data_IF_776970718701
#
_entry.id   IF_776970718701
#
_cell.length_a   1.000
_cell.length_b   1.000
_cell.length_c   1.000
_cell.angle_alpha   90.00
_cell.angle_beta   90.00
_cell.angle_gamma   90.00
#
_symmetry.space_group_name_H-M   'P 1'
#
loop_
_entity.id
_entity.type
_entity.pdbx_description
1 polymer ?
#
# COMPACT_ATOMS: atom_id res chain seq x y z
N UNK A 1 -6.56 -14.51 -22.91
CA UNK A 1 -6.04 -14.33 -23.32
C UNK A 1 -4.65 -13.95 -22.96
N UNK A 2 -4.21 -12.48 -22.73
CA UNK A 2 -2.54 -12.31 -22.63
C UNK A 2 -2.43 -12.06 -21.19
N UNK A 3 -1.97 -13.40 -20.79
CA UNK A 3 -1.64 -13.39 -19.40
C UNK A 3 0.07 -13.13 -19.15
N UNK A 4 0.50 -12.74 -20.15
CA UNK A 4 2.24 -12.43 -20.48
C UNK A 4 2.66 -10.83 -20.88
N UNK A 5 3.13 -10.25 -19.42
CA UNK A 5 3.07 -8.60 -20.20
C UNK A 5 4.29 -8.60 -21.16
N UNK A 6 5.05 -9.48 -21.52
CA UNK A 6 5.65 -9.30 -22.71
C UNK A 6 4.77 -9.34 -24.09
N UNK A 7 3.87 -10.30 -24.03
CA UNK A 7 3.22 -10.49 -25.11
C UNK A 7 2.39 -9.05 -25.29
N UNK A 8 1.78 -8.33 -23.97
CA UNK A 8 1.17 -7.49 -24.29
C UNK A 8 1.86 -5.86 -24.45
N UNK A 9 3.03 -6.10 -24.14
CA UNK A 9 3.94 -4.92 -24.41
C UNK A 9 4.22 -4.94 -25.72
N UNK A 10 4.09 -6.22 -26.71
CA UNK A 10 4.46 -6.03 -28.06
C UNK A 10 3.39 -6.00 -28.90
N UNK A 11 2.19 -6.50 -28.40
CA UNK A 11 0.51 -6.01 -29.09
C UNK A 11 0.62 -4.42 -28.37
N UNK A 12 0.92 -3.64 -27.86
CA UNK A 12 0.58 -1.98 -27.38
C UNK A 12 1.72 -1.33 -28.48
N UNK A 13 3.01 -2.25 -28.76
CA UNK A 13 4.10 -1.50 -29.44
C UNK A 13 3.74 -1.55 -31.28
N UNK A 14 3.14 -2.74 -31.74
CA UNK A 14 3.40 -2.55 -32.87
C UNK A 14 1.32 -1.81 -32.99
N UNK A 15 0.20 -2.01 -32.56
CA UNK A 15 -0.79 -1.12 -32.26
C UNK A 15 -0.62 0.16 -32.20
N UNK A 16 0.26 0.99 -31.56
CA UNK A 16 0.91 2.20 -31.76
C UNK A 16 1.09 2.33 -33.32
N UNK A 17 1.53 1.80 -34.07
CA UNK A 17 1.91 2.33 -35.27
C UNK A 17 0.88 1.95 -36.74
N UNK A 18 -0.47 2.00 -36.03
CA UNK A 18 -1.85 1.34 -36.62
C UNK A 18 -3.00 2.00 -36.63
N UNK A 19 -2.21 2.63 -35.41
CA UNK A 19 -3.76 3.72 -34.93
C UNK A 19 -3.42 5.18 -34.94
N UNK A 20 -4.47 6.16 -34.69
CA UNK A 20 -4.45 7.43 -34.22
C UNK A 20 -4.18 7.68 -33.05
N UNK A 21 -3.33 8.53 -32.70
CA UNK A 21 -2.73 8.97 -31.25
C UNK A 21 -3.75 8.46 -29.80
N UNK A 22 -5.25 9.51 -30.28
CA UNK A 22 -6.29 9.99 -29.68
C UNK A 22 -6.73 7.84 -29.64
N UNK A 23 -7.33 7.43 -30.73
CA UNK A 23 -7.54 6.13 -30.75
C UNK A 23 -6.64 5.00 -29.85
N UNK A 24 -5.41 5.12 -29.73
CA UNK A 24 -4.38 4.03 -29.12
C UNK A 24 -4.34 4.60 -27.76
N UNK A 25 -4.75 5.72 -27.56
CA UNK A 25 -4.95 6.27 -25.62
C UNK A 25 -5.76 5.61 -25.31
N UNK A 26 -6.73 5.63 -26.23
CA UNK A 26 -8.32 5.38 -25.69
C UNK A 26 -8.22 3.66 -25.18
N UNK A 27 -8.11 2.89 -26.15
CA UNK A 27 -7.83 1.50 -26.37
C UNK A 27 -6.71 1.05 -25.04
N UNK A 28 -5.69 1.76 -24.91
CA UNK A 28 -4.40 1.87 -23.92
C UNK A 28 -5.38 1.70 -22.55
N UNK A 29 -6.30 3.04 -22.35
CA UNK A 29 -6.95 2.73 -20.77
C UNK A 29 -8.11 1.67 -20.52
N UNK A 30 -8.66 1.28 -21.54
CA UNK A 30 -9.44 0.24 -21.63
C UNK A 30 -8.83 -1.11 -21.24
N UNK A 31 -7.59 -1.30 -21.80
CA UNK A 31 -7.17 -2.49 -21.97
C UNK A 31 -6.61 -2.81 -20.33
N UNK A 32 -5.87 -1.25 -19.78
CA UNK A 32 -4.98 -1.15 -18.52
C UNK A 32 -5.98 -1.44 -17.86
N UNK A 33 -7.75 -0.93 -17.53
CA UNK A 33 -8.55 -1.17 -16.84
C UNK A 33 -9.21 -2.63 -16.78
N UNK A 34 -8.96 -3.25 -17.80
CA UNK A 34 -9.14 -4.71 -17.85
C UNK A 34 -8.05 -5.89 -17.62
N UNK A 35 -7.10 -5.20 -17.29
CA UNK A 35 -5.93 -5.88 -17.13
C UNK A 35 -5.78 -5.85 -15.59
N UNK A 36 -5.91 -4.67 -15.10
CA UNK A 36 -6.18 -4.41 -13.70
C UNK A 36 -7.15 -5.22 -13.10
N UNK A 37 -8.34 -5.35 -13.45
CA UNK A 37 -9.65 -6.71 -13.36
C UNK A 37 -9.46 -7.84 -13.45
N UNK A 38 -8.23 -8.68 -14.14
CA UNK A 38 -8.21 -10.00 -14.41
C UNK A 38 -7.11 -10.27 -13.82
N UNK A 39 -5.89 -9.56 -13.44
CA UNK A 39 -4.43 -9.74 -12.87
C UNK A 39 -4.84 -9.88 -11.12
N UNK A 40 -4.24 -11.11 -10.61
CA UNK A 40 -4.86 -11.10 -8.81
C UNK A 40 -3.95 -9.74 -8.83
N UNK A 41 -3.88 -9.25 -7.65
CA UNK A 41 -3.46 -8.21 -7.39
C UNK A 41 -1.85 -8.52 -7.05
N UNK A 42 -1.09 -8.75 -7.84
CA UNK A 42 0.05 -9.83 -7.48
C UNK A 42 1.03 -8.99 -6.41
N UNK A 43 0.79 -7.49 -6.19
CA UNK A 43 1.22 -7.02 -5.43
C UNK A 43 0.46 -7.04 -4.00
N UNK A 44 -0.85 -7.43 -3.76
CA UNK A 44 -1.26 -8.14 -2.61
C UNK A 44 -0.85 -9.27 -2.53
N UNK A 45 -0.86 -10.31 -3.04
CA UNK A 45 -0.30 -11.58 -2.78
C UNK A 45 1.19 -11.86 -2.10
N UNK A 46 1.83 -10.84 -2.94
CA UNK A 46 3.50 -10.65 -2.12
C UNK A 46 3.57 -9.71 -0.74
N UNK A 47 2.82 -9.02 -0.62
CA UNK A 47 2.31 -7.66 0.34
C UNK A 47 1.55 -8.98 1.69
N UNK A 48 0.67 -9.39 1.22
CA UNK A 48 -0.11 -10.33 2.32
C UNK A 48 0.40 -11.48 2.32
N UNK A 49 0.52 -12.39 3.25
CA UNK A 49 0.26 -13.66 3.08
C UNK A 49 -0.84 -14.45 2.94
N UNK A 50 -1.04 -15.45 3.03
CA UNK A 50 -2.30 -16.09 2.52
C UNK A 50 -3.33 -16.64 3.69
N UNK A 51 -3.57 -15.53 4.49
CA UNK A 51 -4.22 -15.18 5.76
C UNK A 51 -5.74 -15.27 5.32
N UNK A 52 -6.27 -16.17 5.75
CA UNK A 52 -7.78 -16.34 5.67
C UNK A 52 -8.39 -14.71 7.07
N UNK A 53 -9.39 -14.38 7.21
CA UNK A 53 -9.79 -13.25 7.78
C UNK A 53 -9.60 -14.05 9.22
N UNK A 54 -8.82 -13.83 10.49
CA UNK A 54 -9.18 -14.43 11.48
C UNK A 54 -8.11 -13.66 12.40
N UNK A 55 -7.71 -14.27 13.77
CA UNK A 55 -7.01 -13.75 15.01
C UNK A 55 -5.75 -12.60 13.96
N UNK A 56 -5.24 -13.32 13.59
CA UNK A 56 -3.62 -13.10 12.79
C UNK A 56 -3.55 -11.78 12.18
N UNK A 57 -4.64 -11.31 11.48
CA UNK A 57 -4.94 -10.23 10.55
C UNK A 57 -6.02 -9.22 11.28
N UNK A 58 -6.43 -9.88 12.88
CA UNK A 58 -7.77 -8.64 13.55
C UNK A 58 -8.63 -9.21 12.36
N UNK A 59 -9.18 -9.99 12.00
CA UNK A 59 -10.13 -9.92 11.48
C UNK A 59 -10.26 -9.10 10.47
N UNK A 60 -9.84 -8.54 9.85
CA UNK A 60 -9.97 -7.86 8.45
C UNK A 60 -9.39 -8.70 7.70
N UNK A 61 -10.76 -7.61 6.55
CA UNK A 61 -10.21 -8.37 4.85
C UNK A 61 -8.71 -8.04 4.79
N UNK A 62 -7.95 -8.33 3.94
CA UNK A 62 -7.04 -7.42 2.94
C UNK A 62 -7.20 -7.10 2.29
N UNK A 63 -6.59 -5.48 1.55
CA UNK A 63 -6.97 -4.63 1.23
C UNK A 63 -5.63 -3.76 0.79
N UNK A 64 -5.23 -3.84 -0.26
CA UNK A 64 -3.79 -3.55 -1.04
C UNK A 64 -4.63 -1.64 -0.72
N UNK A 65 -5.32 -1.47 -1.42
CA UNK A 65 -6.53 -0.01 -1.72
C UNK A 65 -6.01 0.85 -0.42
N UNK A 66 -6.73 0.48 0.53
CA UNK A 66 -6.67 1.01 2.29
C UNK A 66 -5.23 0.80 2.21
N UNK A 67 -4.51 -0.47 2.41
CA UNK A 67 -2.94 0.07 2.83
C UNK A 67 -2.44 0.79 2.32
N UNK A 68 -2.65 1.35 1.17
CA UNK A 68 -1.75 2.32 0.32
C UNK A 68 -2.20 3.68 0.45
N UNK A 69 -3.35 3.52 1.14
CA UNK A 69 -4.22 5.07 1.39
C UNK A 69 -3.85 5.27 3.11
N UNK A 70 -3.49 4.36 3.92
CA UNK A 70 -2.71 4.57 5.35
C UNK A 70 -1.78 4.94 5.19
N UNK A 71 -0.50 4.43 4.12
CA UNK A 71 0.60 4.92 4.09
C UNK A 71 0.64 6.45 3.66
N UNK A 72 0.06 6.59 2.90
CA UNK A 72 -0.14 8.33 2.02
C UNK A 72 -0.77 9.25 2.90
N UNK A 73 -1.76 8.72 3.84
CA UNK A 73 -1.78 9.50 5.10
C UNK A 73 -1.16 9.88 5.82
N UNK A 74 -0.08 9.03 6.66
CA UNK A 74 0.64 9.36 7.15
C UNK A 74 1.94 9.89 6.58
N UNK A 75 2.02 9.83 5.53
CA UNK A 75 3.23 10.29 4.39
C UNK A 75 2.77 11.46 4.27
N UNK A 76 1.81 12.11 4.35
CA UNK A 76 1.45 13.44 3.60
C UNK A 76 1.38 14.16 5.02
N UNK A 77 0.76 13.58 5.87
CA UNK A 77 0.46 14.78 7.34
C UNK A 77 1.89 14.73 7.76
N UNK A 78 2.92 13.62 8.35
CA UNK A 78 3.94 13.85 8.46
C UNK A 78 5.50 14.67 7.71
N UNK A 79 4.46 14.63 7.07
CA UNK A 79 5.92 15.65 5.88
C UNK A 79 7.22 14.40 5.77
N UNK A 80 6.39 13.21 5.10
CA UNK A 80 7.66 12.33 5.30
C UNK A 80 7.52 11.91 6.38
N UNK A 81 7.88 10.02 6.14
CA UNK A 81 8.28 9.14 7.80
C UNK A 81 9.07 8.56 7.70
N UNK A 82 9.51 7.94 8.54
CA UNK A 82 10.86 7.32 8.51
C UNK A 82 9.84 5.79 8.86
N UNK A 83 10.35 4.68 8.23
CA UNK A 83 9.85 3.37 7.72
C UNK A 83 9.71 2.82 9.29
N UNK A 84 10.63 3.11 10.32
CA UNK A 84 10.50 2.48 11.91
C UNK A 84 8.97 3.12 12.41
N UNK A 85 9.43 4.31 12.02
CA UNK A 85 7.67 5.09 12.42
C UNK A 85 6.60 4.71 12.07
N UNK A 86 6.67 4.49 10.90
CA UNK A 86 5.50 4.13 9.60
C UNK A 86 5.18 3.08 10.50
N UNK A 87 5.99 1.67 10.78
CA UNK A 87 5.82 0.83 11.57
C UNK A 87 4.53 0.54 12.68
N UNK A 88 4.94 1.61 13.00
CA UNK A 88 3.99 1.73 14.87
C UNK A 88 2.71 2.07 14.37
N UNK A 89 3.01 3.42 13.38
CA UNK A 89 1.81 4.01 12.87
C UNK A 89 0.76 3.00 12.22
N UNK A 90 1.03 1.70 11.63
CA UNK A 90 0.35 0.66 11.34
C UNK A 90 -0.31 -0.14 11.99
N UNK A 91 0.69 -0.80 12.74
CA UNK A 91 0.30 -1.60 14.17
C UNK A 91 -0.94 -0.54 15.30
N UNK A 92 -0.19 0.79 15.31
CA UNK A 92 -1.50 1.14 16.53
C UNK A 92 -3.27 1.69 15.28
N UNK A 93 -2.51 1.62 14.29
CA UNK A 93 -3.92 1.78 13.31
C UNK A 93 -4.88 0.62 13.53
N UNK A 94 -4.13 -0.20 13.16
CA UNK A 94 -4.76 -1.80 13.14
C UNK A 94 -5.16 -1.98 14.61
N UNK A 95 -4.67 -1.97 15.65
CA UNK A 95 -4.40 -2.26 16.94
C UNK A 95 -5.79 -1.86 17.37
N UNK A 96 -5.98 -0.49 17.67
CA UNK A 96 -6.69 0.71 17.96
C UNK A 96 -8.01 0.24 17.39
N UNK A 97 -8.10 -0.02 15.92
CA UNK A 97 -9.24 -0.17 15.24
C UNK A 97 -10.10 -1.20 15.80
N UNK A 98 -8.94 -2.23 16.18
CA UNK A 98 -9.29 -3.86 16.60
C UNK A 98 -10.13 -3.79 17.61
N UNK A 99 -9.52 -2.93 18.58
CA UNK A 99 -9.64 -2.51 19.85
C UNK A 99 -11.00 -1.74 20.40
N UNK A 100 -11.36 -1.02 19.25
CA UNK A 100 -12.48 0.12 19.29
C UNK A 100 -13.92 -1.01 18.70
N UNK A 101 -13.59 -1.73 17.49
CA UNK A 101 -14.44 -1.88 16.37
C UNK A 101 -14.29 -3.48 16.66
N UNK A 102 -13.79 -4.39 16.70
CA UNK A 102 -13.29 -5.76 16.93
C UNK A 102 -12.80 -6.17 15.26
N UNK A 103 -12.31 -5.37 14.81
CA UNK A 103 -11.24 -5.70 13.34
C UNK A 103 -10.65 -4.45 13.08
N UNK A 104 -9.50 -5.22 12.82
CA UNK A 104 -8.12 -3.89 12.25
C UNK A 104 -8.57 -3.62 10.54
N UNK A 105 -8.21 -2.43 10.31
CA UNK A 105 -8.37 -1.82 8.82
C UNK A 105 -7.45 -2.25 8.16
N UNK A 106 -5.91 -2.60 8.05
CA UNK A 106 -4.66 -2.98 6.90
C UNK A 106 -5.19 -4.44 6.52
N UNK A 107 -5.67 -5.46 7.07
CA UNK A 107 -5.68 -6.68 7.48
C UNK A 107 -4.10 -7.45 7.26
N UNK A 108 -2.82 -6.56 7.79
CA UNK A 108 -1.60 -6.83 8.28
C UNK A 108 -1.59 -8.28 9.19
N UNK A 109 -0.46 -8.92 9.35
CA UNK A 109 -0.30 -9.81 10.00
C UNK A 109 1.02 -8.70 11.05
N UNK A 110 1.56 -8.96 12.33
CA UNK A 110 2.21 -8.49 12.54
C UNK A 110 3.32 -9.23 13.83
N UNK A 111 4.63 -9.05 13.33
CA UNK A 111 5.65 -9.86 14.20
C UNK A 111 6.21 -9.11 15.32
N UNK A 112 6.55 -9.15 16.44
CA UNK A 112 7.48 -8.93 17.61
C UNK A 112 8.73 -8.98 16.77
N UNK A 113 9.51 -7.54 17.33
CA UNK A 113 11.27 -7.56 16.99
C UNK A 113 11.58 -6.93 18.20
N UNK A 114 12.80 -6.60 18.18
CA UNK A 114 12.96 -6.19 19.61
C UNK A 114 12.60 -4.72 19.63
N UNK A 115 12.75 -3.95 18.23
CA UNK A 115 11.80 -2.36 19.00
C UNK A 115 10.67 -2.07 18.72
N UNK A 116 9.98 -3.00 18.50
CA UNK A 116 8.56 -3.40 18.41
C UNK A 116 7.87 -4.23 17.20
N UNK A 117 6.92 -3.95 17.51
CA UNK A 117 5.52 -4.32 16.61
C UNK A 117 6.20 -4.36 14.80
N UNK A 118 6.17 -5.09 14.37
CA UNK A 118 6.15 -4.70 12.55
C UNK A 118 5.69 -5.59 11.65
N UNK A 119 5.03 -5.16 10.28
CA UNK A 119 4.06 -5.68 9.72
C UNK A 119 5.59 -7.32 9.39
N UNK A 120 4.85 -8.71 9.05
CA UNK A 120 5.76 -10.00 8.81
C UNK A 120 6.58 -9.22 7.71
N UNK A 121 5.58 -8.48 6.22
CA UNK A 121 6.30 -8.70 5.25
C UNK A 121 6.38 -7.28 5.14
N UNK A 122 7.28 -6.18 6.12
CA UNK A 122 7.30 -4.90 6.25
C UNK A 122 8.07 -4.64 4.92
N UNK A 123 9.42 -5.08 4.40
CA UNK A 123 10.08 -4.72 3.09
C UNK A 123 9.35 -4.68 2.08
N UNK A 124 8.81 -5.55 2.16
CA UNK A 124 7.41 -5.57 0.86
C UNK A 124 6.45 -4.31 0.75
N UNK A 125 6.00 -4.26 2.28
CA UNK A 125 5.18 -3.29 2.47
C UNK A 125 5.48 -1.66 1.51
N UNK A 126 6.43 -1.62 2.10
CA UNK A 126 7.09 -0.19 1.72
C UNK A 126 8.24 0.11 0.08
N UNK A 127 7.93 -1.67 -0.33
CA UNK A 127 8.91 -1.48 -1.56
C UNK A 127 7.70 -1.84 -3.30
N UNK A 128 6.61 -2.25 -2.74
CA UNK A 128 5.61 -2.79 -3.17
C UNK A 128 4.68 -2.13 -3.72
N UNK A 129 4.56 -0.98 -2.72
CA UNK A 129 3.27 0.02 -2.86
C UNK A 129 3.44 1.09 -3.52
N UNK A 130 2.78 0.83 -4.77
CA UNK A 130 3.05 2.38 -6.26
C UNK A 130 2.70 3.64 -5.64
N UNK A 131 4.26 4.44 -5.92
CA UNK A 131 3.63 6.01 -5.63
C UNK A 131 4.44 6.34 -4.25
N UNK A 132 5.16 5.21 -3.55
CA UNK A 132 5.74 5.62 -2.12
C UNK A 132 7.47 5.23 -2.72
N UNK A 133 8.12 6.55 -2.27
CA UNK A 133 9.47 6.77 -2.85
C UNK A 133 10.14 6.10 -1.14
N UNK A 134 11.51 5.67 -1.56
CA UNK A 134 12.39 5.54 -0.48
C UNK A 134 13.80 6.26 -0.60
N UNK A 135 14.31 7.19 0.58
CA UNK A 135 15.20 7.83 0.79
C UNK A 135 15.93 7.39 1.44
N UNK A 136 17.30 6.93 1.58
CA UNK A 136 18.06 7.08 2.66
C UNK A 136 18.84 8.39 3.02
N UNK A 137 18.33 8.47 4.57
CA UNK A 137 19.13 9.64 5.36
C UNK A 137 20.30 9.04 6.00
N UNK A 138 21.15 9.81 6.12
CA UNK A 138 22.33 9.65 7.04
C UNK A 138 22.32 10.60 8.21
N UNK A 139 22.31 10.06 9.28
CA UNK A 139 22.79 11.21 10.28
C UNK A 139 23.69 11.17 10.94
N UNK A 140 24.27 12.61 10.84
CA UNK A 140 26.01 13.03 12.17
C UNK A 140 26.36 12.10 13.16
N UNK A 141 25.78 11.17 13.59
CA UNK A 141 25.41 10.28 14.43
C UNK A 141 26.44 8.56 14.11
N UNK A 142 26.60 8.55 12.78
CA UNK A 142 26.95 7.51 11.67
C UNK A 142 25.61 6.26 11.64
N UNK A 143 24.52 6.79 11.93
CA UNK A 143 23.68 5.79 12.00
C UNK A 143 22.53 6.33 10.62
N UNK A 144 21.48 5.63 9.67
CA UNK A 144 20.99 5.62 8.92
C UNK A 144 19.54 5.06 8.72
N UNK A 145 18.39 5.56 8.43
CA UNK A 145 17.14 5.17 8.14
C UNK A 145 16.43 5.58 6.69
N UNK A 146 15.17 4.53 6.57
CA UNK A 146 15.00 4.96 5.69
C UNK A 146 13.60 5.82 5.60
N UNK A 147 13.71 6.78 5.08
CA UNK A 147 12.54 8.01 4.62
C UNK A 147 11.39 7.68 4.00
N UNK A 148 10.62 7.26 3.98
CA UNK A 148 9.38 7.28 3.37
C UNK A 148 8.78 8.46 2.57
N UNK A 149 8.41 8.84 1.44
CA UNK A 149 8.10 10.01 0.85
C UNK A 149 6.68 9.81 -0.61
N UNK A 150 6.33 10.51 -0.79
CA UNK A 150 4.74 10.60 -1.78
C UNK A 150 4.50 11.99 -2.43
N UNK A 151 4.73 12.16 -3.48
CA UNK A 151 3.72 12.68 -4.16
C UNK A 151 1.92 12.78 -4.56
N UNK A 152 1.74 11.26 -4.03
CA UNK A 152 0.09 10.94 -4.65
C UNK A 152 -0.42 11.27 -3.24
N UNK A 153 -1.68 11.73 -3.19
CA UNK A 153 -2.58 12.14 -2.58
C UNK A 153 -3.54 10.88 -1.73
N UNK A 154 -3.71 10.60 -0.26
CA UNK A 154 -4.52 9.77 0.31
C UNK A 154 -6.46 9.98 -0.29
N UNK A 155 -6.79 8.98 -1.39
CA UNK A 155 -7.86 8.69 -1.24
C UNK A 155 -8.66 8.44 -0.24
N UNK A 156 -9.21 8.97 0.66
CA UNK A 156 -9.62 9.21 2.37
C UNK A 156 -11.29 8.32 2.00
N UNK A 157 -12.22 8.38 0.76
CA UNK A 157 -13.24 7.11 0.71
C UNK A 157 -13.13 6.30 0.67
N UNK A 158 -11.88 5.15 0.86
CA UNK A 158 -11.84 4.26 0.81
C UNK A 158 -12.15 3.94 2.75
N UNK A 159 -11.75 4.98 3.38
CA UNK A 159 -12.19 4.54 4.97
C UNK A 159 -13.77 4.93 5.01
N UNK A 160 -13.88 3.93 5.74
CA UNK A 160 -15.12 4.05 7.02
C UNK A 160 -15.32 5.22 8.04
N UNK A 161 -16.47 6.17 8.33
CA UNK A 161 -16.25 6.94 9.34
C UNK A 161 -15.39 6.53 10.89
N UNK A 162 -15.47 5.26 11.22
CA UNK A 162 -14.61 4.61 12.14
C UNK A 162 -13.34 4.57 11.67
N UNK A 163 -12.93 4.31 10.86
CA UNK A 163 -11.79 3.84 10.34
C UNK A 163 -11.00 5.39 10.16
N UNK A 164 -11.41 6.33 9.93
CA UNK A 164 -10.93 7.75 9.54
C UNK A 164 -10.74 8.05 10.81
N UNK A 165 -11.95 7.89 12.21
CA UNK A 165 -11.45 8.87 13.65
C UNK A 165 -10.55 7.64 13.81
N UNK A 166 -10.05 6.55 13.50
CA UNK A 166 -8.68 5.86 14.09
C UNK A 166 -7.46 6.58 13.39
N UNK A 167 -7.60 6.68 12.23
CA UNK A 167 -6.27 7.16 11.37
C UNK A 167 -5.90 8.61 12.42
N UNK A 168 -6.66 9.48 12.57
CA UNK A 168 -6.85 10.77 13.19
C UNK A 168 -6.16 10.52 14.50
N UNK A 169 -6.94 9.66 15.36
CA UNK A 169 -6.72 9.25 16.54
C UNK A 169 -5.18 8.92 16.68
N UNK A 170 -4.43 8.25 15.85
CA UNK A 170 -3.23 7.86 15.90
C UNK A 170 -1.94 8.56 15.50
N UNK A 171 -2.71 9.91 14.74
CA UNK A 171 -2.02 10.89 14.04
C UNK A 171 -1.41 11.68 14.99
N UNK A 172 -2.63 12.08 16.12
CA UNK A 172 -2.59 13.05 17.18
C UNK A 172 -1.71 12.45 18.16
N UNK A 173 -1.86 11.17 18.61
CA UNK A 173 -0.96 11.10 19.61
C UNK A 173 0.51 10.37 19.60
#
# INVERSE_FOLDING_TARGET
LIKDPAIFETFVRNARYQLEEKEFKRILAKLNKVIESQLPNIEEELIYDSYTRGSINGYATQSYKKLKNILLYFIERCDGVFNTKMNKLLFYTDFLCYKKYGRAVSGLAYKAIQYGPVPVRWDRVYSLVDGIDQDIVEFESGYSGVKLDSLLMPDMNVFSPEELSVLESVYEN
#
